data_IF_799493042044
#
_entry.id   IF_799493042044
#
_cell.length_a   1.000
_cell.length_b   1.000
_cell.length_c   1.000
_cell.angle_alpha   90.00
_cell.angle_beta   90.00
_cell.angle_gamma   90.00
#
_symmetry.space_group_name_H-M   'P 1'
#
loop_
_entity.id
_entity.type
_entity.pdbx_description
1 polymer ?
#
# COMPACT_ATOMS: atom_id res chain seq x y z
N UNK A 1 24.31 18.68 -21.57
CA UNK A 1 22.97 19.03 -20.16
C UNK A 1 21.61 19.00 -20.03
N UNK A 2 21.11 17.79 -20.05
CA UNK A 2 19.88 17.74 -20.23
C UNK A 2 18.63 18.36 -19.41
N UNK A 3 18.70 19.69 -19.58
CA UNK A 3 17.91 20.37 -18.59
C UNK A 3 16.52 19.64 -18.09
N UNK A 4 16.29 18.79 -17.05
CA UNK A 4 15.06 18.42 -16.88
C UNK A 4 13.75 19.61 -16.55
N UNK A 5 13.34 19.36 -18.00
CA UNK A 5 11.43 19.81 -17.81
C UNK A 5 11.09 20.13 -16.67
N UNK A 6 10.38 20.96 -15.99
CA UNK A 6 9.63 20.94 -14.55
C UNK A 6 8.40 20.17 -15.15
N UNK A 7 7.61 20.26 -16.06
CA UNK A 7 6.49 19.78 -16.63
C UNK A 7 6.55 18.66 -17.04
N UNK A 8 7.70 17.89 -17.49
CA UNK A 8 8.24 16.73 -17.56
C UNK A 8 8.08 15.75 -16.10
N UNK A 9 8.61 16.21 -15.19
CA UNK A 9 8.58 15.81 -14.10
C UNK A 9 7.59 15.79 -13.03
N UNK A 10 7.00 16.31 -13.52
CA UNK A 10 5.19 16.40 -12.56
C UNK A 10 4.42 15.42 -13.33
N UNK A 11 4.39 15.51 -14.80
CA UNK A 11 3.84 14.32 -15.68
C UNK A 11 4.19 12.80 -15.96
N UNK A 12 5.14 12.84 -15.25
CA UNK A 12 5.99 11.11 -14.59
C UNK A 12 5.06 11.11 -13.28
N UNK A 13 5.40 11.79 -12.40
CA UNK A 13 5.14 11.99 -10.65
C UNK A 13 3.58 11.43 -11.15
N UNK A 14 2.53 12.33 -11.88
CA UNK A 14 0.91 11.81 -11.97
C UNK A 14 0.95 10.17 -12.59
N UNK A 15 1.35 10.40 -13.63
CA UNK A 15 1.35 8.99 -14.37
C UNK A 15 1.81 7.65 -13.38
N UNK A 16 2.73 7.89 -12.43
CA UNK A 16 3.03 6.99 -11.33
C UNK A 16 2.52 6.58 -10.90
N UNK A 17 1.94 7.85 -9.87
CA UNK A 17 0.56 7.72 -8.95
C UNK A 17 -0.78 6.93 -9.62
N UNK A 18 -0.77 7.59 -10.85
CA UNK A 18 -2.05 6.79 -11.36
C UNK A 18 -2.03 4.94 -11.37
N UNK A 19 -0.97 4.96 -12.43
CA UNK A 19 -0.46 3.52 -12.69
C UNK A 19 -0.58 2.44 -10.88
N UNK A 20 -0.24 3.51 -9.71
CA UNK A 20 0.43 2.92 -8.84
C UNK A 20 -1.33 2.59 -8.23
N UNK A 21 -2.15 3.48 -7.63
CA UNK A 21 -3.74 3.64 -7.52
C UNK A 21 -4.15 2.38 -8.58
N UNK A 22 -4.42 2.20 -9.63
CA UNK A 22 -4.67 0.92 -10.47
C UNK A 22 -4.09 -0.20 -9.77
N UNK A 23 -2.87 -0.73 -9.50
CA UNK A 23 -2.56 -1.59 -9.01
C UNK A 23 -3.04 -1.75 -7.53
N UNK A 24 -3.70 -0.55 -6.85
CA UNK A 24 -4.19 -0.82 -5.68
C UNK A 24 -5.63 -1.25 -5.64
N UNK A 25 -6.29 -0.81 -6.62
CA UNK A 25 -7.69 -1.33 -7.14
C UNK A 25 -7.53 -2.25 -7.53
N UNK A 26 -6.79 -2.94 -8.34
CA UNK A 26 -6.80 -4.28 -9.23
C UNK A 26 -6.36 -5.33 -7.91
N UNK A 27 -5.51 -4.81 -6.62
CA UNK A 27 -4.93 -6.01 -5.77
C UNK A 27 -6.06 -6.07 -4.95
N UNK A 28 -6.23 -4.97 -4.34
CA UNK A 28 -7.56 -5.25 -2.95
C UNK A 28 -9.11 -5.77 -3.76
N UNK A 29 -9.07 -5.59 -5.20
CA UNK A 29 -10.51 -6.22 -5.58
C UNK A 29 -10.10 -7.66 -5.61
N UNK A 30 -9.15 -8.16 -6.37
CA UNK A 30 -8.62 -9.70 -6.07
C UNK A 30 -8.09 -10.13 -5.15
N UNK A 31 -7.63 -9.21 -4.22
CA UNK A 31 -7.33 -10.11 -2.79
C UNK A 31 -8.25 -10.12 -1.74
N UNK A 32 -9.20 -9.38 -2.00
CA UNK A 32 -10.34 -9.70 -0.61
C UNK A 32 -11.41 -10.42 -1.56
N UNK A 33 -11.35 -10.65 -2.37
CA UNK A 33 -12.48 -12.11 -2.84
C UNK A 33 -11.35 -12.99 -2.73
N UNK A 34 -10.27 -13.38 -2.70
CA UNK A 34 -9.23 -14.61 -2.88
C UNK A 34 -9.48 -15.16 -1.29
N UNK A 35 -10.14 -16.02 -0.20
CA UNK A 35 -10.31 -16.47 0.47
C UNK A 35 -8.79 -16.93 0.95
N UNK A 36 -8.57 -16.14 2.09
CA UNK A 36 -6.88 -16.40 2.75
C UNK A 36 -6.47 -17.80 2.85
N UNK A 37 -5.77 -18.45 1.68
CA UNK A 37 -5.78 -19.43 1.43
C UNK A 37 -4.91 -20.40 2.11
N UNK A 38 -3.70 -19.22 2.47
CA UNK A 38 -2.80 -20.12 3.20
C UNK A 38 -3.70 -20.06 5.02
N UNK A 39 -4.18 -19.58 5.48
CA UNK A 39 -4.99 -19.49 6.78
C UNK A 39 -6.29 -20.84 6.95
N UNK A 40 -6.82 -20.65 5.59
CA UNK A 40 -7.40 -21.85 5.10
C UNK A 40 -7.00 -23.19 4.94
N UNK A 41 -5.22 -23.60 4.39
CA UNK A 41 -4.25 -24.74 4.54
C UNK A 41 -4.09 -24.84 5.83
N UNK A 42 -3.93 -23.92 6.45
CA UNK A 42 -3.10 -24.16 8.20
C UNK A 42 -4.46 -24.47 8.66
N UNK A 43 -5.47 -24.29 8.60
CA UNK A 43 -7.27 -24.48 9.69
C UNK A 43 -7.20 -26.14 8.67
N UNK A 44 -7.19 -26.49 7.65
CA UNK A 44 -7.09 -28.01 7.18
C UNK A 44 -5.99 -28.88 8.04
N UNK A 45 -4.87 -28.29 8.69
CA UNK A 45 -3.89 -28.72 9.00
C UNK A 45 -3.41 -29.01 10.48
N UNK A 46 -4.40 -28.54 10.69
CA UNK A 46 -4.81 -28.54 12.30
C UNK A 46 -4.45 -27.30 13.69
N UNK A 47 -3.49 -26.36 12.38
CA UNK A 47 -3.36 -24.85 13.33
C UNK A 47 -4.21 -23.89 13.09
N UNK A 48 -4.18 -23.36 14.66
CA UNK A 48 -4.97 -22.38 15.07
C UNK A 48 -4.48 -21.23 15.22
N UNK A 49 -4.78 -20.13 14.70
CA UNK A 49 -4.51 -18.75 14.88
C UNK A 49 -4.48 -18.86 16.45
N UNK A 50 -3.09 -18.22 17.21
CA UNK A 50 -3.04 -17.56 18.71
C UNK A 50 -2.42 -16.25 18.23
N UNK A 51 -3.29 -15.21 18.76
CA UNK A 51 -2.71 -13.90 18.23
C UNK A 51 -2.27 -13.50 19.74
N UNK A 52 -0.64 -13.40 19.82
CA UNK A 52 -0.09 -13.02 21.02
C UNK A 52 -0.09 -11.46 21.18
N UNK A 53 -0.85 -10.79 20.46
CA UNK A 53 -1.03 -9.18 20.31
C UNK A 53 -1.82 -8.53 19.70
N UNK A 54 -3.41 -8.29 19.60
CA UNK A 54 -4.28 -7.70 19.03
C UNK A 54 -4.06 -6.48 18.62
N UNK A 55 -3.40 -6.29 17.46
CA UNK A 55 -2.96 -5.25 16.66
C UNK A 55 -4.08 -3.92 16.32
N UNK A 56 -3.76 -2.68 16.35
CA UNK A 56 -5.26 -1.63 15.96
C UNK A 56 -5.79 -2.40 14.71
N UNK A 57 -5.14 -3.05 13.28
CA UNK A 57 -5.53 -3.07 12.51
C UNK A 57 -4.81 -4.44 12.16
N UNK A 58 -5.42 -5.60 12.23
CA UNK A 58 -5.29 -6.98 12.39
C UNK A 58 -5.59 -7.18 10.55
N UNK A 59 -4.47 -7.78 9.35
CA UNK A 59 -5.19 -8.17 8.52
C UNK A 59 -5.31 -6.58 7.58
N UNK A 60 -4.87 -5.51 7.94
CA UNK A 60 -5.38 -4.38 7.38
C UNK A 60 -7.16 -3.70 7.03
N UNK A 61 -7.55 -4.41 8.25
CA UNK A 61 -9.03 -4.49 8.55
C UNK A 61 -9.05 -2.68 9.19
N UNK A 62 -9.53 -2.13 9.72
CA UNK A 62 -10.09 -0.76 9.91
C UNK A 62 -11.14 -1.34 11.15
N UNK A 63 -11.10 -1.15 12.21
CA UNK A 63 -12.26 -1.63 13.03
C UNK A 63 -13.47 -0.26 12.98
N UNK A 64 -14.33 -1.20 12.04
CA UNK A 64 -16.24 -0.41 11.72
C UNK A 64 -16.34 -0.28 10.06
N UNK A 65 -14.99 -0.58 9.29
CA UNK A 65 -15.20 -0.67 7.94
C UNK A 65 -14.34 -1.89 7.62
N UNK A 66 -15.08 -2.99 8.04
CA UNK A 66 -14.64 -4.27 7.60
C UNK A 66 -14.98 -4.52 6.39
N UNK A 67 -15.05 -4.40 5.71
CA UNK A 67 -15.34 -4.75 3.98
C UNK A 67 -14.06 -3.76 2.38
N UNK A 68 -14.92 -4.04 1.39
CA UNK A 68 -13.28 -4.02 0.34
C UNK A 68 -13.27 -2.52 0.37
N UNK A 69 -14.19 -1.48 0.74
CA UNK A 69 -14.08 -0.40 0.85
C UNK A 69 -12.86 0.39 2.32
N UNK A 70 -12.79 -0.32 3.31
CA UNK A 70 -11.58 -0.65 4.43
C UNK A 70 -10.38 -0.75 3.63
N UNK A 71 -10.17 -1.98 2.73
CA UNK A 71 -9.11 -2.63 2.30
C UNK A 71 -8.55 -1.38 1.00
N UNK A 72 -9.35 -0.52 0.42
CA UNK A 72 -9.21 0.23 -0.41
C UNK A 72 -8.73 1.47 -0.03
N UNK A 73 -8.94 1.80 1.00
CA UNK A 73 -9.17 3.40 1.76
C UNK A 73 -7.36 3.04 2.46
N UNK A 74 -6.93 1.67 2.89
CA UNK A 74 -5.69 1.15 3.59
C UNK A 74 -4.85 1.23 2.41
N UNK A 75 -5.15 0.70 1.70
CA UNK A 75 -3.78 0.75 0.05
C UNK A 75 -3.57 1.84 -0.24
N UNK A 76 -4.81 2.66 -0.76
CA UNK A 76 -4.67 3.93 -0.95
C UNK A 76 -3.81 4.57 0.08
N UNK A 77 -4.04 5.08 1.33
CA UNK A 77 -2.98 5.50 2.44
C UNK A 77 -1.89 5.12 2.23
N UNK A 78 -1.76 3.80 2.68
CA UNK A 78 0.01 3.55 2.59
C UNK A 78 0.82 3.75 1.02
N UNK A 79 0.28 3.56 0.03
CA UNK A 79 0.57 4.36 -1.07
C UNK A 79 0.93 5.71 -0.91
N UNK A 80 0.22 6.65 -0.61
CA UNK A 80 0.24 7.93 -0.55
C UNK A 80 1.58 7.77 0.56
N UNK A 81 1.96 7.21 1.74
CA UNK A 81 2.80 7.40 2.90
C UNK A 81 3.93 7.42 2.35
N UNK A 82 4.09 5.81 1.42
CA UNK A 82 5.16 5.47 1.24
C UNK A 82 5.90 6.32 0.15
N UNK A 83 5.13 6.99 -0.51
CA UNK A 83 4.95 8.09 -1.63
C UNK A 83 5.76 9.30 -1.16
N UNK A 84 5.26 9.79 0.26
CA UNK A 84 5.60 11.18 0.84
C UNK A 84 6.99 10.81 1.45
N UNK A 85 6.80 9.66 2.28
CA UNK A 85 8.41 8.79 2.85
C UNK A 85 9.59 8.96 1.36
N UNK A 86 9.50 8.41 0.67
CA UNK A 86 10.20 8.26 -0.15
C UNK A 86 10.94 9.66 -1.01
N UNK A 87 10.08 10.90 -1.01
CA UNK A 87 9.87 11.96 -1.57
C UNK A 87 10.90 12.67 -0.06
N UNK A 88 10.68 12.35 0.81
CA UNK A 88 11.49 13.33 2.23
C UNK A 88 13.05 12.52 2.02
N UNK A 89 12.51 11.38 2.12
CA UNK A 89 14.18 10.58 1.87
C UNK A 89 14.89 11.30 0.90
N UNK A 90 14.32 11.12 -0.29
CA UNK A 90 15.07 12.12 -1.68
C UNK A 90 15.21 13.33 -1.41
N UNK A 91 14.54 14.17 -1.14
CA UNK A 91 15.28 15.41 -0.04
C UNK A 91 16.16 15.82 0.60
N UNK A 92 15.84 15.00 1.55
CA UNK A 92 17.20 14.82 2.95
C UNK A 92 18.55 14.34 1.76
N UNK A 93 18.28 13.60 0.96
CA UNK A 93 19.86 13.18 0.66
C UNK A 93 20.17 14.00 -0.45
N UNK A 94 19.48 14.64 -1.11
CA UNK A 94 19.91 16.03 -1.90
C UNK A 94 20.32 16.73 -1.42
N UNK A 95 20.01 17.50 -0.56
CA UNK A 95 20.45 18.29 0.44
C UNK A 95 21.97 18.14 1.17
N UNK A 96 22.44 16.82 1.51
CA UNK A 96 23.37 16.27 2.39
C UNK A 96 24.70 16.45 0.54
N UNK A 97 24.02 16.62 -0.61
CA UNK A 97 25.27 16.25 -1.24
C UNK A 97 25.72 18.01 -2.10
N UNK A 98 24.45 18.82 -1.60
CA UNK A 98 24.79 19.89 -2.01
C UNK A 98 25.63 20.89 -1.02
#
# INVERSE_FOLDING_TARGET
MVTANKRTNQKTIMIGLTVASVFVLIGVFMLSYSMETLDKVAEQLGAKEQPLFNPPFADYNIPGLDNVWGGLIAGIMGTLLLFIVSLAVAKLLHKKKS
#
